data_IF_944910749331
#
_entry.id   IF_944910749331
#
_cell.length_a   1.000
_cell.length_b   1.000
_cell.length_c   1.000
_cell.angle_alpha   90.00
_cell.angle_beta   90.00
_cell.angle_gamma   90.00
#
_symmetry.space_group_name_H-M   'P 1'
#
loop_
_entity.id
_entity.type
_entity.pdbx_description
1 polymer ?
#
# COMPACT_ATOMS: atom_id res chain seq x y z
N UNK A 1 -6.88 11.50 -11.52
CA UNK A 1 -6.16 11.54 -10.14
C UNK A 1 -5.33 12.30 -9.72
N UNK A 2 -5.60 12.95 -8.55
CA UNK A 2 -4.31 13.36 -7.50
C UNK A 2 -3.76 12.22 -6.61
N UNK A 3 -2.49 12.56 -6.14
CA UNK A 3 -1.33 11.90 -5.48
C UNK A 3 -1.06 12.31 -4.40
N UNK A 4 -1.05 12.45 -2.89
CA UNK A 4 -0.44 12.67 -2.22
C UNK A 4 0.49 11.27 -1.15
N UNK A 5 1.88 11.73 -1.87
CA UNK A 5 2.85 11.32 -1.57
C UNK A 5 3.39 11.12 -0.23
N UNK A 6 2.91 10.36 0.84
CA UNK A 6 4.18 10.64 2.35
C UNK A 6 4.77 9.89 2.45
N UNK A 7 4.95 8.50 1.46
CA UNK A 7 6.05 7.75 2.18
C UNK A 7 7.64 8.21 2.94
N UNK A 8 8.12 7.99 3.88
CA UNK A 8 8.96 8.41 4.11
C UNK A 8 10.49 8.04 3.35
N UNK A 9 11.05 9.47 3.35
CA UNK A 9 12.47 9.03 1.87
C UNK A 9 12.28 9.35 0.81
N UNK A 10 10.95 9.90 0.52
CA UNK A 10 11.28 10.58 -1.17
C UNK A 10 11.48 11.63 -1.10
N UNK A 11 13.07 12.60 -1.62
CA UNK A 11 13.17 13.46 -1.48
C UNK A 11 12.48 14.02 -3.16
N UNK A 12 11.96 15.38 -2.48
CA UNK A 12 11.29 16.15 -3.82
C UNK A 12 11.15 16.27 -5.16
N UNK A 13 11.86 15.50 -5.85
CA UNK A 13 12.30 15.10 -7.34
C UNK A 13 12.24 13.47 -8.10
N UNK A 14 11.27 12.88 -7.03
CA UNK A 14 11.30 11.44 -7.86
C UNK A 14 12.29 10.65 -7.95
N UNK A 15 13.28 10.65 -7.86
CA UNK A 15 14.80 10.51 -7.62
C UNK A 15 14.90 9.19 -6.95
N UNK A 16 14.77 7.96 -6.61
CA UNK A 16 15.11 6.79 -5.13
C UNK A 16 16.78 7.31 -4.89
N UNK A 17 17.07 7.98 -4.08
CA UNK A 17 17.97 7.59 -3.36
C UNK A 17 18.54 6.56 -2.95
N UNK A 18 19.64 6.13 -3.48
CA UNK A 18 19.91 4.83 -3.48
C UNK A 18 20.41 4.14 -1.95
N UNK A 19 20.76 5.53 -1.00
CA UNK A 19 20.93 5.53 0.51
C UNK A 19 19.64 5.19 1.24
N UNK A 20 18.57 6.50 1.07
CA UNK A 20 17.34 5.52 1.38
C UNK A 20 16.73 4.24 1.33
N UNK A 21 16.70 3.57 0.33
CA UNK A 21 16.48 1.98 0.05
C UNK A 21 17.50 1.15 0.83
N UNK A 22 18.97 1.24 1.15
CA UNK A 22 19.42 0.86 1.93
C UNK A 22 19.07 0.77 3.68
N UNK A 23 18.53 2.13 4.00
CA UNK A 23 17.87 2.17 5.43
C UNK A 23 16.96 1.10 5.74
N UNK A 24 15.80 1.78 4.61
CA UNK A 24 14.48 1.01 4.55
C UNK A 24 14.73 -0.79 4.79
N UNK A 25 15.53 -1.35 4.03
CA UNK A 25 15.82 -2.74 3.38
C UNK A 25 16.42 -3.37 4.82
N UNK A 26 17.54 -2.25 5.60
CA UNK A 26 17.92 -2.51 7.05
C UNK A 26 16.87 -2.27 8.00
N UNK A 27 15.83 -2.01 7.94
CA UNK A 27 14.74 -1.39 8.85
C UNK A 27 13.37 -2.50 9.14
N UNK A 28 13.40 -2.51 7.84
CA UNK A 28 11.85 -3.29 7.22
C UNK A 28 12.08 -4.88 6.66
N UNK A 29 13.08 -5.09 6.29
CA UNK A 29 13.33 -6.24 5.54
C UNK A 29 13.16 -6.15 3.80
N UNK A 30 13.73 -7.15 3.21
CA UNK A 30 13.74 -7.51 1.95
C UNK A 30 12.44 -6.93 1.49
N UNK A 31 11.29 -7.36 1.76
CA UNK A 31 9.87 -7.66 1.41
C UNK A 31 9.53 -6.03 1.19
N UNK A 32 9.48 -4.91 1.89
CA UNK A 32 9.57 -3.25 1.87
C UNK A 32 9.45 -3.50 0.03
N UNK A 33 10.28 -3.70 -0.51
CA UNK A 33 11.02 -3.24 -2.01
C UNK A 33 9.79 -3.85 -2.98
N UNK A 34 9.06 -4.78 -2.61
CA UNK A 34 8.13 -5.80 -3.35
C UNK A 34 7.01 -5.00 -2.91
N UNK A 35 6.52 -4.79 -2.07
CA UNK A 35 5.27 -3.77 -1.29
C UNK A 35 5.40 -2.52 -1.87
N UNK A 36 6.21 -1.40 -1.94
CA UNK A 36 6.53 -0.55 -3.24
C UNK A 36 6.14 -0.82 -4.26
N UNK A 37 6.20 -1.60 -4.71
CA UNK A 37 6.46 -2.59 -6.11
C UNK A 37 5.14 -2.56 -6.99
N UNK A 38 4.40 -3.29 -5.67
CA UNK A 38 3.12 -3.73 -5.56
C UNK A 38 2.24 -2.76 -6.17
N UNK A 39 2.14 -1.50 -4.91
CA UNK A 39 1.79 -0.67 -5.13
C UNK A 39 1.57 0.27 -6.28
N UNK A 40 3.10 0.80 -6.57
CA UNK A 40 3.18 1.23 -7.97
C UNK A 40 2.42 0.39 -9.26
N UNK A 41 2.38 -0.80 -9.31
CA UNK A 41 1.37 -1.30 -10.39
C UNK A 41 0.36 -0.84 -9.99
N UNK A 42 -0.44 -1.01 -8.82
CA UNK A 42 -2.25 -0.47 -8.21
C UNK A 42 -1.92 0.82 -8.64
N UNK A 43 -1.53 2.04 -8.36
CA UNK A 43 -1.13 3.12 -8.68
C UNK A 43 -1.48 3.22 -10.37
N UNK A 44 -0.60 2.66 -10.86
CA UNK A 44 -0.43 2.93 -12.38
C UNK A 44 -1.81 2.06 -13.66
N UNK A 45 -2.19 1.22 -12.48
CA UNK A 45 -3.83 0.89 -12.71
C UNK A 45 -5.18 1.83 -12.56
N UNK A 46 -4.92 2.51 -11.46
CA UNK A 46 -5.89 3.45 -11.05
C UNK A 46 -5.57 4.84 -11.44
N UNK A 47 -4.70 5.52 -12.30
CA UNK A 47 -4.49 6.50 -12.76
C UNK A 47 -4.78 6.43 -14.52
N UNK A 48 -5.15 5.07 -14.69
CA UNK A 48 -5.83 5.01 -16.15
C UNK A 48 -7.21 4.94 -16.21
N UNK A 49 -8.00 4.58 -15.09
CA UNK A 49 -9.33 4.38 -15.14
C UNK A 49 -9.79 5.59 -14.01
N UNK A 50 -9.10 6.22 -13.23
CA UNK A 50 -9.44 7.20 -11.93
C UNK A 50 -9.34 8.40 -12.81
N UNK A 51 -10.57 9.56 -12.85
CA UNK A 51 -10.49 10.10 -13.21
C UNK A 51 -9.98 11.64 -12.18
N UNK A 52 -9.67 12.88 -12.14
CA UNK A 52 -9.36 13.84 -11.05
C UNK A 52 -10.35 14.16 -9.94
N UNK A 53 -11.71 13.51 -9.59
CA UNK A 53 -12.16 13.78 -8.51
C UNK A 53 -11.97 12.43 -7.66
N UNK A 54 -11.19 11.87 -7.82
CA UNK A 54 -10.51 10.88 -7.03
C UNK A 54 -8.82 11.59 -7.06
N UNK A 55 -8.36 11.50 -5.07
CA UNK A 55 -7.51 11.61 -4.63
C UNK A 55 -6.51 10.51 -3.67
N UNK A 56 -5.55 10.20 -4.23
CA UNK A 56 -4.94 8.68 -3.51
C UNK A 56 -3.83 9.48 -2.62
N UNK A 57 -4.16 9.27 -0.94
CA UNK A 57 -2.89 9.06 -0.56
C UNK A 57 -1.95 7.82 -0.10
N UNK A 58 -1.35 8.04 -0.09
CA UNK A 58 0.09 6.84 -0.27
C UNK A 58 1.01 7.02 1.36
N UNK A 59 1.07 5.76 2.10
CA UNK A 59 1.83 5.83 3.11
C UNK A 59 1.53 6.72 3.95
N UNK A 60 0.01 7.12 4.33
CA UNK A 60 -0.11 7.77 5.78
C UNK A 60 0.02 7.08 6.92
N UNK A 61 0.22 7.62 7.97
CA UNK A 61 0.56 7.19 9.00
C UNK A 61 -1.01 8.21 9.67
N UNK A 62 -1.85 7.42 10.60
CA UNK A 62 -2.85 7.96 11.15
C UNK A 62 -2.64 8.37 12.54
N UNK A 63 -3.22 9.48 12.94
CA UNK A 63 -2.86 10.04 14.43
C UNK A 63 -3.76 8.83 15.47
N UNK A 64 -3.04 7.92 16.59
CA UNK A 64 -3.28 7.10 17.11
C UNK A 64 -3.39 5.79 16.77
N UNK A 65 -3.30 5.87 15.61
CA UNK A 65 -3.12 4.18 15.12
C UNK A 65 -1.87 3.32 15.04
N UNK A 66 -0.89 4.16 15.26
CA UNK A 66 0.68 3.72 15.11
C UNK A 66 1.04 3.18 14.21
N UNK A 67 0.74 2.72 12.67
CA UNK A 67 0.71 1.94 11.87
C UNK A 67 0.51 2.56 10.76
N UNK A 68 1.15 2.40 9.99
CA UNK A 68 1.63 3.47 8.08
C UNK A 68 0.25 2.34 7.50
N UNK A 69 -0.47 3.44 6.96
CA UNK A 69 -1.71 2.92 5.70
C UNK A 69 -0.54 3.06 4.23
N UNK A 70 -1.04 1.88 3.74
CA UNK A 70 -0.09 1.80 1.79
C UNK A 70 -1.06 2.91 1.13
N UNK A 71 -2.45 2.75 1.80
CA UNK A 71 -3.12 3.26 -0.13
C UNK A 71 -4.51 3.73 0.87
N UNK A 72 -4.72 5.42 0.61
CA UNK A 72 -5.82 5.47 1.22
C UNK A 72 -6.56 6.24 -0.04
N UNK A 73 -7.32 5.57 -0.46
CA UNK A 73 -8.26 6.51 -1.72
C UNK A 73 -9.77 7.53 -1.24
N UNK A 74 -9.57 8.47 -1.53
CA UNK A 74 -10.91 9.96 -1.24
C UNK A 74 -11.15 9.84 -2.81
N UNK A 75 -12.55 9.77 -2.90
CA UNK A 75 -13.25 9.66 -4.01
C UNK A 75 -15.11 10.41 -4.06
N UNK A 76 -15.67 10.89 -4.87
CA UNK A 76 -17.21 11.14 -4.66
C UNK A 76 -17.99 10.23 -3.96
N UNK A 77 -17.37 8.73 -3.50
CA UNK A 77 -18.55 8.14 -2.96
C UNK A 77 -17.76 7.44 -1.83
N UNK A 78 -17.10 8.05 -1.33
CA UNK A 78 -16.19 8.55 0.13
C UNK A 78 -14.73 7.43 0.15
N UNK A 79 -14.26 6.94 1.51
CA UNK A 79 -12.80 6.76 1.93
C UNK A 79 -12.77 5.46 1.80
N UNK A 80 -11.70 4.42 0.96
CA UNK A 80 -11.25 3.43 0.78
C UNK A 80 -9.98 2.68 1.37
N UNK A 81 -9.66 2.71 2.07
CA UNK A 81 -8.35 1.63 2.63
C UNK A 81 -8.31 0.80 1.91
N UNK A 82 -6.86 0.77 1.00
CA UNK A 82 -6.59 -0.11 0.56
C UNK A 82 -5.31 -0.74 0.67
N UNK A 83 -5.33 -1.93 1.21
CA UNK A 83 -3.71 -2.53 1.70
C UNK A 83 -3.48 -3.49 0.13
N UNK A 84 -2.51 -3.19 -0.32
CA UNK A 84 -1.99 -4.08 -1.59
C UNK A 84 -0.38 -4.61 -1.05
N UNK A 85 -0.94 -5.52 -1.24
CA UNK A 85 0.13 -6.68 -0.86
C UNK A 85 0.78 -7.50 -2.13
N UNK A 86 2.30 -7.87 -2.25
CA UNK A 86 3.17 -8.67 -3.42
C UNK A 86 2.77 -10.03 -2.71
N UNK A 87 1.91 -10.53 -1.85
CA UNK A 87 1.81 -12.03 -1.92
C UNK A 87 1.16 -12.53 -2.46
N UNK A 88 1.15 -14.11 -3.09
CA UNK A 88 0.48 -14.43 -4.22
C UNK A 88 -0.12 -16.08 -3.22
N UNK A 89 -1.74 -16.29 -3.33
CA UNK A 89 -2.42 -17.48 -2.88
C UNK A 89 -4.04 -16.88 -3.07
N UNK A 90 -4.63 -17.90 -2.33
CA UNK A 90 -6.26 -17.53 -1.87
C UNK A 90 -6.42 -17.02 -0.62
N UNK A 91 -6.93 -16.05 -0.55
CA UNK A 91 -7.04 -14.65 0.72
C UNK A 91 -8.56 -14.88 0.92
N UNK A 92 -9.01 -14.73 1.89
CA UNK A 92 -10.34 -14.67 2.63
C UNK A 92 -10.20 -13.92 3.67
N UNK A 93 -11.58 -12.94 3.38
CA UNK A 93 -12.20 -11.92 4.40
C UNK A 93 -12.93 -12.79 5.48
N UNK A 94 -13.20 -13.26 6.22
CA UNK A 94 -14.01 -13.74 7.32
C UNK A 94 -14.35 -13.29 8.69
N UNK A 95 -15.69 -12.71 8.90
CA UNK A 95 -15.85 -11.37 9.52
C UNK A 95 -14.84 -10.53 9.93
N UNK A 96 -14.22 -10.05 10.88
CA UNK A 96 -13.35 -8.88 11.49
C UNK A 96 -11.57 -9.92 11.02
N UNK A 97 -12.07 -11.22 10.09
CA UNK A 97 -10.79 -11.56 10.50
C UNK A 97 -9.96 -11.57 8.51
N UNK A 98 -8.61 -11.30 8.22
CA UNK A 98 -8.07 -11.82 7.07
C UNK A 98 -7.34 -13.33 7.75
N UNK A 99 -7.46 -14.02 6.18
CA UNK A 99 -6.24 -15.34 6.67
C UNK A 99 -5.87 -15.61 4.68
N UNK A 100 -4.91 -17.01 5.00
CA UNK A 100 -4.62 -17.62 3.85
C UNK A 100 -5.60 -18.95 3.77
N UNK A 101 -5.50 -19.61 2.48
CA UNK A 101 -5.79 -21.48 2.65
C UNK A 101 -4.41 -21.77 2.62
N UNK A 102 -4.04 -22.84 3.08
CA UNK A 102 -3.20 -23.62 3.26
C UNK A 102 -3.93 -24.93 3.01
N UNK A 103 -3.97 -25.72 1.51
CA UNK A 103 -4.63 -26.25 0.70
C UNK A 103 -6.38 -26.03 0.88
N UNK A 104 -6.94 -27.03 1.79
CA UNK A 104 -8.36 -26.65 2.11
C UNK A 104 -8.78 -25.67 3.24
N UNK A 105 -7.83 -25.71 4.06
CA UNK A 105 -7.86 -25.08 5.61
C UNK A 105 -7.95 -23.66 5.76
N UNK A 106 -8.57 -22.78 6.24
CA UNK A 106 -8.60 -21.37 6.18
C UNK A 106 -7.18 -21.06 7.69
N UNK A 107 -6.46 -20.26 7.38
CA UNK A 107 -5.65 -20.13 8.59
C UNK A 107 -5.78 -18.21 8.76
N UNK A 108 -6.23 -17.95 9.77
CA UNK A 108 -5.84 -16.71 10.11
C UNK A 108 -4.78 -16.02 9.73
N UNK A 109 -4.56 -14.63 9.74
CA UNK A 109 -3.19 -14.09 9.43
C UNK A 109 -3.11 -13.23 10.93
#
# INVERSE_FOLDING_TARGET
MKIIDQTPFLSEGGKISALDQVKATLKYGADWLQEINAQKTAIACFGKVLDNSFTLLRNVSLAGLGANIPLILIGPTGIYVLYVTPLRGMFRAKGDAWGTFEGYNFKPA
#
